data_IF_324565381498
#
_entry.id   IF_324565381498
#
_cell.length_a   1.000
_cell.length_b   1.000
_cell.length_c   1.000
_cell.angle_alpha   90.00
_cell.angle_beta   90.00
_cell.angle_gamma   90.00
#
_symmetry.space_group_name_H-M   'P 1'
#
loop_
_entity.id
_entity.type
_entity.pdbx_description
1 polymer ?
#
# COMPACT_ATOMS: atom_id res chain seq x y z
N UNK A 1 15.34 19.79 15.55
CA UNK A 1 14.21 18.35 15.35
C UNK A 1 14.78 17.65 14.43
N UNK A 2 15.57 16.89 14.29
CA UNK A 2 15.65 16.20 13.10
C UNK A 2 14.26 15.55 12.58
N UNK A 3 14.03 15.68 11.09
CA UNK A 3 12.80 15.18 10.12
C UNK A 3 13.77 14.12 10.27
N UNK A 4 12.78 12.50 10.67
CA UNK A 4 13.42 11.42 9.62
C UNK A 4 13.02 11.13 8.25
N UNK A 5 14.32 11.86 7.51
CA UNK A 5 13.63 11.50 5.95
C UNK A 5 14.15 10.17 5.75
N UNK A 6 12.97 8.97 5.38
CA UNK A 6 13.24 7.89 5.41
C UNK A 6 14.41 7.88 4.00
N UNK A 7 15.61 7.54 3.98
CA UNK A 7 16.33 7.63 3.09
C UNK A 7 16.14 6.88 1.72
N UNK A 8 15.47 6.87 0.63
CA UNK A 8 15.47 6.41 -0.60
C UNK A 8 16.99 6.04 -1.13
N UNK A 9 17.32 4.69 -1.15
CA UNK A 9 18.29 3.60 -1.73
C UNK A 9 17.57 3.63 -3.09
N UNK A 10 17.74 3.99 -4.13
CA UNK A 10 17.27 4.26 -5.66
C UNK A 10 17.98 3.63 -6.43
N UNK A 11 18.63 2.15 -5.76
CA UNK A 11 19.59 1.33 -6.28
C UNK A 11 19.16 0.32 -6.33
N UNK A 12 18.28 -0.70 -7.05
CA UNK A 12 18.17 -1.96 -8.07
C UNK A 12 17.13 -2.22 -8.35
N UNK A 13 16.88 -1.78 -9.86
CA UNK A 13 15.81 -2.15 -10.69
C UNK A 13 16.38 -3.51 -11.23
N UNK A 14 16.38 -4.39 -10.43
CA UNK A 14 16.58 -5.81 -11.19
C UNK A 14 15.13 -6.44 -11.47
N UNK A 15 14.82 -6.15 -12.92
CA UNK A 15 14.19 -6.80 -13.61
C UNK A 15 14.62 -8.34 -13.87
N UNK A 16 14.56 -8.92 -13.02
CA UNK A 16 14.88 -10.50 -12.72
C UNK A 16 14.55 -11.64 -13.88
N UNK A 17 15.44 -11.56 -14.72
CA UNK A 17 15.59 -12.21 -16.13
C UNK A 17 15.29 -14.11 -15.28
N UNK A 18 14.28 -13.78 -16.14
CA UNK A 18 13.26 -15.44 -15.52
C UNK A 18 14.76 -16.89 -16.63
N UNK A 19 15.30 -17.39 -15.43
CA UNK A 19 15.96 -18.15 -15.84
C UNK A 19 14.98 -19.68 -15.56
N UNK A 20 14.00 -20.36 -17.12
CA UNK A 20 13.71 -20.90 -17.29
C UNK A 20 13.50 -22.22 -16.39
N UNK A 21 12.15 -23.55 -16.35
CA UNK A 21 11.76 -24.26 -16.91
C UNK A 21 10.47 -25.24 -15.85
N UNK A 22 9.52 -24.64 -16.81
CA UNK A 22 8.14 -24.94 -16.82
C UNK A 22 8.05 -24.99 -15.19
N UNK A 23 7.55 -23.25 -14.94
CA UNK A 23 6.92 -23.04 -14.23
C UNK A 23 5.72 -21.66 -14.52
N UNK A 24 4.67 -21.77 -13.85
CA UNK A 24 3.98 -20.77 -14.41
C UNK A 24 4.42 -19.32 -13.39
N UNK A 25 4.85 -17.95 -14.04
CA UNK A 25 5.10 -17.36 -13.17
C UNK A 25 4.34 -17.11 -12.09
N UNK A 26 4.35 -16.78 -10.52
CA UNK A 26 3.87 -16.40 -9.67
C UNK A 26 2.83 -15.10 -9.80
N UNK A 27 1.86 -15.50 -9.75
CA UNK A 27 0.51 -14.43 -9.91
C UNK A 27 1.13 -13.22 -9.04
N UNK A 28 1.34 -11.81 -9.34
CA UNK A 28 1.47 -11.15 -8.96
C UNK A 28 0.11 -9.55 -8.80
N UNK A 29 -0.24 -9.03 -7.68
CA UNK A 29 -1.81 -8.48 -7.54
C UNK A 29 -1.32 -7.06 -7.19
N UNK A 30 -1.76 -5.88 -7.50
CA UNK A 30 -1.79 -4.97 -7.09
C UNK A 30 -2.75 -4.58 -5.67
N UNK A 31 -2.51 -4.25 -4.59
CA UNK A 31 -3.08 -3.92 -3.69
C UNK A 31 -3.30 -2.52 -3.47
N UNK A 32 -4.64 -1.75 -3.79
CA UNK A 32 -4.89 -0.83 -3.51
C UNK A 32 -5.21 -0.27 -1.98
N UNK A 33 -4.95 0.72 -1.27
CA UNK A 33 -5.39 1.15 0.33
C UNK A 33 -6.09 2.41 0.18
N UNK A 34 -7.64 1.97 0.66
CA UNK A 34 -8.78 3.00 0.58
C UNK A 34 -8.78 3.38 1.55
N UNK A 35 -9.04 4.98 1.97
CA UNK A 35 -9.65 5.94 2.59
C UNK A 35 -10.94 6.32 2.50
N UNK A 36 -11.70 7.01 3.00
CA UNK A 36 -12.89 7.57 2.87
C UNK A 36 -13.02 8.84 3.22
N UNK A 37 -12.94 9.92 2.49
CA UNK A 37 -12.89 11.49 2.84
C UNK A 37 -12.96 12.06 4.38
N UNK A 38 -14.73 11.47 4.72
CA UNK A 38 -14.58 11.76 6.00
C UNK A 38 -13.74 11.55 7.13
N UNK A 39 -12.96 9.90 7.18
CA UNK A 39 -12.33 8.79 8.18
C UNK A 39 -11.19 9.48 8.26
N UNK A 40 -10.57 10.54 6.99
CA UNK A 40 -9.46 10.90 7.02
C UNK A 40 -9.55 12.09 7.39
N UNK A 41 -10.61 13.29 7.33
CA UNK A 41 -11.10 13.87 7.59
C UNK A 41 -10.73 14.13 9.32
N UNK A 42 -11.75 13.14 9.65
CA UNK A 42 -12.12 12.44 11.46
C UNK A 42 -10.49 12.57 12.35
N UNK A 43 -9.18 11.96 10.92
CA UNK A 43 -8.27 11.84 11.97
C UNK A 43 -7.41 12.81 11.90
N UNK A 44 -7.55 13.75 10.52
CA UNK A 44 -6.69 14.84 10.90
C UNK A 44 -7.41 16.04 11.71
N UNK A 45 -8.59 15.74 12.59
CA UNK A 45 -9.19 16.70 13.20
C UNK A 45 -8.65 16.64 14.84
N UNK A 46 -7.99 15.44 15.15
CA UNK A 46 -7.46 14.77 15.97
C UNK A 46 -5.97 15.67 16.74
N UNK A 47 -5.91 15.63 17.70
CA UNK A 47 -4.84 16.28 18.01
C UNK A 47 -3.50 15.78 17.75
N UNK A 48 -2.14 16.58 17.34
CA UNK A 48 -1.10 15.35 17.26
C UNK A 48 -1.15 14.44 17.95
N UNK A 49 -0.89 14.59 19.47
CA UNK A 49 -0.79 13.34 20.63
C UNK A 49 -1.93 12.25 20.44
N UNK A 50 -2.73 12.41 19.94
CA UNK A 50 -3.88 10.92 19.24
C UNK A 50 -3.09 10.96 18.01
N UNK A 51 -2.42 11.53 17.17
CA UNK A 51 -2.69 11.28 16.32
C UNK A 51 -0.73 10.13 16.11
N UNK A 52 0.28 10.91 17.22
CA UNK A 52 1.22 10.33 17.60
C UNK A 52 0.92 9.06 18.11
N UNK A 53 -0.18 8.92 19.32
CA UNK A 53 -0.60 7.71 19.57
C UNK A 53 -1.02 6.58 19.02
N UNK A 54 -1.76 6.87 17.67
CA UNK A 54 -2.28 6.11 16.73
C UNK A 54 -0.97 5.64 15.88
N UNK A 55 0.21 6.02 15.74
CA UNK A 55 1.13 6.03 14.91
C UNK A 55 2.40 5.32 15.74
N UNK A 56 1.77 5.13 16.92
CA UNK A 56 3.19 4.37 17.92
C UNK A 56 2.58 2.95 18.22
N UNK A 57 1.37 2.75 17.91
CA UNK A 57 0.95 1.59 17.67
C UNK A 57 0.79 0.81 16.87
N UNK A 58 0.50 1.53 15.18
CA UNK A 58 -0.22 1.60 14.11
C UNK A 58 1.39 1.17 13.86
N UNK A 59 2.61 1.63 13.03
CA UNK A 59 3.37 1.61 12.49
C UNK A 59 4.13 0.32 12.92
N UNK A 60 4.40 -0.13 14.16
CA UNK A 60 5.26 -1.20 14.39
C UNK A 60 4.22 -2.90 14.18
N UNK A 61 3.15 -2.55 14.23
CA UNK A 61 2.00 -3.38 13.41
C UNK A 61 2.25 -3.33 11.95
N UNK A 62 2.34 -2.59 11.25
CA UNK A 62 2.57 -2.31 9.82
C UNK A 62 3.62 -3.06 9.91
N UNK A 63 5.12 -2.59 10.57
CA UNK A 63 5.71 -3.36 10.10
C UNK A 63 6.18 -4.72 10.52
N UNK A 64 5.83 -5.22 11.37
CA UNK A 64 5.20 -6.73 11.71
C UNK A 64 4.61 -7.21 10.70
N UNK A 65 3.53 -6.82 9.91
CA UNK A 65 3.05 -7.52 8.77
C UNK A 65 3.93 -7.31 7.59
N UNK A 66 4.40 -6.41 7.07
CA UNK A 66 5.76 -6.70 6.34
C UNK A 66 6.43 -7.60 6.18
N UNK A 67 7.31 -7.95 7.43
CA UNK A 67 7.86 -8.73 8.04
C UNK A 67 7.66 -9.68 7.66
N UNK A 68 6.13 -10.80 8.43
CA UNK A 68 5.62 -11.69 8.31
C UNK A 68 5.48 -11.96 6.74
N UNK A 69 5.33 -10.84 5.75
CA UNK A 69 4.46 -11.18 4.50
C UNK A 69 5.74 -11.00 3.29
N UNK A 70 6.98 -10.68 3.79
CA UNK A 70 8.17 -10.10 2.96
C UNK A 70 8.22 -11.35 1.45
N UNK A 71 8.34 -12.46 1.94
CA UNK A 71 8.32 -13.30 0.43
C UNK A 71 7.58 -12.95 -0.44
N UNK A 72 6.03 -12.79 0.11
CA UNK A 72 5.52 -12.20 -1.10
C UNK A 72 5.30 -11.07 -1.30
N UNK A 73 6.28 -9.95 -0.58
CA UNK A 73 6.05 -8.53 -0.85
C UNK A 73 6.75 -8.39 -2.26
N UNK A 74 6.53 -7.86 -3.93
CA UNK A 74 7.21 -7.83 -4.99
C UNK A 74 7.80 -6.31 -4.83
N UNK A 75 6.93 -5.25 -4.93
CA UNK A 75 7.01 -3.97 -4.09
C UNK A 75 6.27 -3.29 -2.98
N UNK A 76 6.62 -2.96 -2.29
CA UNK A 76 6.81 -2.11 -1.29
C UNK A 76 5.90 -1.25 -1.36
N UNK A 77 5.95 -0.78 -2.33
CA UNK A 77 4.44 0.82 -2.72
C UNK A 77 5.41 2.02 -1.92
N UNK A 78 3.75 2.34 -1.71
CA UNK A 78 3.90 3.79 -0.71
C UNK A 78 2.60 4.31 -0.61
N UNK A 79 2.83 5.24 0.21
CA UNK A 79 1.56 6.36 0.71
C UNK A 79 1.28 7.23 -0.51
N UNK A 80 0.11 7.66 -1.11
CA UNK A 80 -0.03 8.63 -2.11
C UNK A 80 -0.51 10.15 -2.16
N UNK A 81 -0.29 10.82 -2.75
CA UNK A 81 -0.75 12.41 -2.16
C UNK A 81 -1.98 12.95 -3.08
N UNK A 82 -1.78 14.11 -3.31
CA UNK A 82 -3.25 14.69 -4.24
C UNK A 82 -3.08 14.27 -6.08
N UNK A 83 -4.84 14.14 -5.82
CA UNK A 83 -4.67 13.46 -7.23
C UNK A 83 -4.95 14.28 -8.75
N UNK A 84 -4.50 14.81 -9.40
CA UNK A 84 -4.57 15.33 -10.88
C UNK A 84 -4.76 13.87 -11.74
N UNK A 85 -5.71 15.00 -12.15
CA UNK A 85 -6.56 13.34 -13.47
C UNK A 85 -6.06 14.12 -14.72
N UNK A 86 -6.05 13.31 -15.91
CA UNK A 86 -5.42 13.50 -17.30
C UNK A 86 -6.86 12.98 -17.79
N UNK A 87 -7.43 12.97 -19.02
CA UNK A 87 -8.73 12.87 -19.85
C UNK A 87 -8.11 13.56 -21.01
N UNK A 88 -9.04 12.96 -21.73
CA UNK A 88 -9.14 13.79 -23.62
C UNK A 88 -9.21 15.43 -23.68
N UNK A 89 -10.27 15.41 -22.29
CA UNK A 89 -10.42 16.79 -22.24
C UNK A 89 -9.83 18.22 -21.44
N UNK A 90 -8.33 17.59 -20.90
CA UNK A 90 -7.15 18.13 -20.18
C UNK A 90 -6.80 17.88 -18.81
N UNK A 91 -6.18 18.51 -18.43
CA UNK A 91 -5.59 18.28 -16.80
C UNK A 91 -6.74 18.73 -15.68
N UNK A 92 -6.86 18.16 -14.90
CA UNK A 92 -7.61 18.83 -13.64
C UNK A 92 -7.69 18.28 -12.56
N UNK A 93 -7.80 19.06 -11.11
CA UNK A 93 -7.49 18.08 -9.89
C UNK A 93 -8.81 17.53 -9.71
N UNK A 94 -8.42 16.15 -8.76
CA UNK A 94 -9.37 15.44 -9.18
C UNK A 94 -9.49 13.99 -7.76
N UNK A 95 -10.13 13.60 -7.35
CA UNK A 95 -9.96 13.42 -6.22
C UNK A 95 -10.81 11.47 -6.13
N UNK A 96 -10.32 10.45 -5.49
CA UNK A 96 -10.17 9.16 -5.31
C UNK A 96 -9.83 8.57 -3.61
N UNK A 97 -10.51 7.87 -3.69
CA UNK A 97 -10.20 6.94 -2.21
C UNK A 97 -8.80 6.02 -1.80
N UNK A 98 -7.91 6.24 -2.95
CA UNK A 98 -6.89 5.61 -2.85
C UNK A 98 -5.39 6.69 -1.94
N UNK A 99 -5.50 5.84 -0.90
CA UNK A 99 -4.32 6.61 -0.24
C UNK A 99 -2.76 5.96 -0.13
N UNK A 100 -2.50 4.71 -0.21
CA UNK A 100 -1.35 3.87 -0.64
C UNK A 100 -1.74 2.42 -1.90
N UNK A 101 -0.25 1.92 -1.90
CA UNK A 101 -0.41 0.70 -2.72
C UNK A 101 0.68 -0.02 -2.47
N UNK A 102 0.92 -1.24 -2.72
CA UNK A 102 1.77 -2.07 -2.28
C UNK A 102 1.37 -3.43 -3.59
N UNK A 103 3.05 -4.31 -3.94
CA UNK A 103 2.75 -5.16 -5.13
C UNK A 103 3.04 -6.50 -4.49
N UNK A 104 1.90 -7.50 -4.12
CA UNK A 104 1.83 -8.81 -3.83
C UNK A 104 2.34 -9.89 -5.09
N UNK A 105 2.75 -11.21 -4.71
CA UNK A 105 3.02 -12.15 -5.08
C UNK A 105 2.25 -13.59 -4.40
N UNK A 106 1.49 -14.32 -5.01
CA UNK A 106 0.23 -15.55 -4.21
C UNK A 106 0.14 -16.29 -5.72
N UNK A 107 0.11 -17.35 -5.30
CA UNK A 107 -1.12 -18.30 -6.06
C UNK A 107 -2.08 -17.78 -6.84
N UNK A 108 -3.46 -17.24 -6.20
CA UNK A 108 -4.24 -16.84 -6.40
C UNK A 108 -4.78 -15.76 -5.96
N UNK A 109 -6.13 -15.05 -6.26
CA UNK A 109 -6.41 -13.46 -5.29
C UNK A 109 -6.45 -13.47 -4.33
N UNK A 110 -7.45 -15.14 -3.77
CA UNK A 110 -8.16 -15.13 -2.36
C UNK A 110 -6.84 -15.35 -1.74
N UNK A 111 -5.99 -15.92 -2.35
CA UNK A 111 -4.40 -16.20 -1.29
C UNK A 111 -3.73 -14.70 -1.17
N UNK A 112 -3.66 -14.01 -1.75
CA UNK A 112 -3.32 -12.40 -2.20
C UNK A 112 -4.05 -12.02 -1.26
N UNK A 113 -5.71 -11.76 -1.15
CA UNK A 113 -6.29 -10.97 -0.03
C UNK A 113 -6.13 -11.62 1.07
N UNK A 114 -5.54 -12.88 1.65
CA UNK A 114 -5.74 -13.17 2.66
C UNK A 114 -4.12 -12.44 3.59
N UNK A 115 -3.35 -12.10 2.56
CA UNK A 115 -2.11 -11.66 3.36
C UNK A 115 -2.55 -10.33 4.14
N UNK A 116 -3.73 -9.86 4.00
CA UNK A 116 -4.32 -8.24 4.45
C UNK A 116 -5.47 -8.45 5.32
N UNK A 117 -5.62 -9.79 5.69
CA UNK A 117 -6.47 -9.92 7.35
C UNK A 117 -6.13 -9.27 8.12
N UNK A 118 -6.85 -8.78 8.86
CA UNK A 118 -6.28 -7.77 9.95
C UNK A 118 -5.16 -6.87 9.95
N UNK A 119 -4.99 -5.73 8.50
CA UNK A 119 -4.14 -5.19 8.11
C UNK A 119 -4.63 -3.78 8.91
N UNK A 120 -3.45 -3.79 9.63
CA UNK A 120 -3.09 -2.24 10.64
C UNK A 120 -3.90 -1.22 9.66
N UNK A 121 -3.71 -0.78 8.55
CA UNK A 121 -4.65 0.20 7.45
C UNK A 121 -6.19 0.23 7.95
N UNK A 122 -6.76 -1.13 8.34
CA UNK A 122 -7.97 -0.98 8.62
C UNK A 122 -8.52 -0.96 10.26
N UNK A 123 -7.72 -1.72 10.93
CA UNK A 123 -7.15 -2.51 12.40
C UNK A 123 -7.31 -1.04 13.10
N UNK A 124 -6.54 0.18 12.87
CA UNK A 124 -5.62 1.11 13.81
C UNK A 124 -5.44 2.30 12.89
N UNK A 125 -5.35 2.43 11.65
CA UNK A 125 -5.28 3.32 10.64
C UNK A 125 -7.01 3.43 10.01
N UNK A 126 -7.23 4.86 9.87
CA UNK A 126 -8.63 5.20 9.65
C UNK A 126 -8.98 4.80 7.87
N UNK A 127 -8.43 3.48 7.29
CA UNK A 127 -8.64 3.21 6.45
C UNK A 127 -9.69 2.51 6.16
N UNK A 128 -10.15 2.40 5.01
CA UNK A 128 -11.92 1.79 5.11
C UNK A 128 -11.74 0.39 4.42
N UNK A 129 -10.75 -0.24 3.58
CA UNK A 129 -10.45 -1.29 2.24
C UNK A 129 -9.21 -1.22 2.00
N UNK A 130 -8.90 -2.39 1.19
CA UNK A 130 -7.68 -2.95 0.30
C UNK A 130 -8.29 -3.46 -0.93
N UNK A 131 -8.06 -2.86 -2.26
CA UNK A 131 -8.78 -3.31 -3.14
C UNK A 131 -7.62 -4.38 -3.75
N UNK A 132 -7.51 -5.65 -4.15
CA UNK A 132 -6.65 -6.66 -4.61
C UNK A 132 -7.03 -6.96 -6.00
N UNK A 133 -6.24 -6.39 -6.99
CA UNK A 133 -6.87 -6.73 -8.19
C UNK A 133 -5.15 -7.16 -9.13
N UNK A 134 -5.57 -8.48 -10.05
CA UNK A 134 -4.29 -9.07 -10.97
C UNK A 134 -3.75 -8.47 -11.70
N UNK A 135 -2.61 -8.32 -11.92
CA UNK A 135 -2.07 -7.83 -13.49
C UNK A 135 -2.25 -8.99 -14.12
N UNK A 136 -3.13 -8.54 -15.63
CA UNK A 136 -3.11 -9.43 -16.76
C UNK A 136 -1.86 -9.59 -17.59
N UNK A 137 -1.20 -9.05 -17.66
CA UNK A 137 -0.12 -9.00 -18.80
C UNK A 137 1.12 -10.17 -18.54
#
# INVERSE_FOLDING_TARGET
MAAAALYFDRAECKLRAFTSTKNKPMPCFLAVYTMKPEDLASFRSRTKAEQDAIDAVGLPQWAAWEDRNAASICDRGGMVGKTIRVTQDGISKASNPFCGYVVVEAETIEAAARLFQHHPHITVFPGDGIDIMPFLT
#
